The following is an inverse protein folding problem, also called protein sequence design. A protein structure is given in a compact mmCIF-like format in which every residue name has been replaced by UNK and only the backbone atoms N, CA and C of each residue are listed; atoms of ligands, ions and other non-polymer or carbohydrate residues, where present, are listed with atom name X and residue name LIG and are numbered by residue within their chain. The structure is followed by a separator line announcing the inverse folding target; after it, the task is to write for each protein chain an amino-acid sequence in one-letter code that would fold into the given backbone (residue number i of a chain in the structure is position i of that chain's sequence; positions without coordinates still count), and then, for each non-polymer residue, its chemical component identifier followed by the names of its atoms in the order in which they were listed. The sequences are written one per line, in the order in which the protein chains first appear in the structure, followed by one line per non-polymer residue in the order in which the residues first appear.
data_IF_722239416509
#
_entry.id   IF_722239416509
#
_cell.length_a   1.000
_cell.length_b   1.000
_cell.length_c   1.000
_cell.angle_alpha   90.00
_cell.angle_beta   90.00
_cell.angle_gamma   90.00
#
_symmetry.space_group_name_H-M   'P 1'
#
loop_
_entity.id
_entity.type
_entity.pdbx_description
1 polymer ?
#
# COMPACT_ATOMS: atom_id res chain seq x y z
N UNK A 1 99.02 80.52 -137.07
CA UNK A 1 97.73 81.23 -135.63
C UNK A 1 97.70 80.38 -134.23
N UNK A 2 98.29 80.52 -133.21
CA UNK A 2 98.24 81.30 -132.46
C UNK A 2 98.16 81.34 -131.28
N UNK A 3 97.74 80.83 -129.90
CA UNK A 3 97.64 81.29 -128.96
C UNK A 3 95.97 81.28 -128.40
N UNK A 4 95.71 80.07 -127.05
CA UNK A 4 96.80 80.09 -126.16
C UNK A 4 95.45 79.83 -124.78
N UNK A 5 95.74 78.51 -124.18
CA UNK A 5 96.00 78.49 -122.21
C UNK A 5 94.44 78.65 -122.11
N UNK A 6 93.87 78.09 -120.73
CA UNK A 6 94.87 76.91 -119.50
C UNK A 6 93.64 76.30 -118.69
N UNK A 7 93.60 74.99 -119.14
CA UNK A 7 94.08 74.51 -117.43
C UNK A 7 93.11 74.90 -116.32
N UNK A 8 92.44 73.72 -115.41
CA UNK A 8 93.07 72.33 -114.82
C UNK A 8 91.80 71.87 -113.85
N UNK A 9 91.28 70.52 -113.74
CA UNK A 9 91.60 69.64 -112.98
C UNK A 9 90.30 69.55 -112.02
N UNK A 10 89.40 68.12 -112.19
CA UNK A 10 90.02 67.35 -110.71
C UNK A 10 89.32 65.69 -111.47
N UNK A 11 89.84 65.33 -110.67
CA UNK A 11 90.10 63.43 -111.54
C UNK A 11 89.77 63.29 -109.84
N UNK A 12 89.00 62.18 -109.55
CA UNK A 12 89.19 61.03 -108.26
C UNK A 12 87.70 60.60 -107.57
N UNK A 13 86.32 60.59 -108.35
CA UNK A 13 85.40 59.81 -107.02
C UNK A 13 84.54 58.57 -107.20
N UNK A 14 85.53 57.31 -107.31
CA UNK A 14 84.39 56.23 -107.90
C UNK A 14 84.60 54.94 -107.16
N UNK A 15 84.86 54.19 -106.24
CA UNK A 15 84.99 53.24 -105.44
C UNK A 15 84.99 53.38 -103.68
N UNK A 16 84.12 54.34 -103.44
CA UNK A 16 83.41 54.10 -101.44
C UNK A 16 81.86 53.76 -101.36
N UNK A 17 81.06 53.22 -102.08
CA UNK A 17 79.68 53.61 -102.00
C UNK A 17 79.65 51.37 -101.62
N UNK A 18 80.23 51.16 -101.83
CA UNK A 18 79.59 49.35 -101.90
C UNK A 18 79.64 48.69 -100.41
N UNK A 19 80.82 48.96 -100.06
CA UNK A 19 80.73 48.35 -98.71
C UNK A 19 79.69 48.42 -97.16
N UNK A 20 79.30 49.91 -97.36
CA UNK A 20 78.13 50.52 -96.10
C UNK A 20 76.98 50.15 -96.36
N UNK A 21 76.80 49.66 -97.50
CA UNK A 21 74.79 49.54 -97.86
C UNK A 21 75.03 48.41 -97.31
N UNK A 22 75.90 46.87 -97.46
CA UNK A 22 76.13 45.81 -97.18
C UNK A 22 75.59 45.49 -95.35
N UNK A 23 76.40 46.32 -95.05
CA UNK A 23 76.64 46.05 -92.93
C UNK A 23 75.65 47.03 -92.97
N UNK A 24 75.05 48.05 -93.37
CA UNK A 24 73.60 48.51 -92.93
C UNK A 24 72.46 47.72 -92.95
N UNK A 25 72.62 46.71 -94.00
CA UNK A 25 71.84 45.82 -94.23
C UNK A 25 71.34 44.68 -93.25
N UNK A 26 72.60 44.34 -92.67
CA UNK A 26 72.51 43.14 -91.29
C UNK A 26 72.36 43.58 -90.52
N UNK A 27 73.03 45.10 -89.79
CA UNK A 27 72.64 45.91 -88.47
C UNK A 27 71.00 46.12 -88.75
N UNK A 28 69.89 46.25 -89.76
CA UNK A 28 68.24 46.01 -90.13
C UNK A 28 68.36 45.04 -89.54
N UNK A 29 68.70 44.07 -90.27
CA UNK A 29 67.96 42.50 -89.79
C UNK A 29 67.98 42.39 -88.64
N UNK A 30 69.16 42.47 -87.88
CA UNK A 30 69.62 42.42 -86.51
C UNK A 30 68.47 43.09 -85.52
N UNK A 31 67.98 44.37 -85.83
CA UNK A 31 67.59 45.55 -85.08
C UNK A 31 65.81 44.63 -85.63
N UNK A 32 65.58 44.43 -86.54
CA UNK A 32 64.21 43.22 -86.59
C UNK A 32 64.18 42.43 -85.98
N UNK A 33 65.15 41.00 -85.75
CA UNK A 33 65.25 40.27 -85.15
C UNK A 33 64.46 40.82 -83.55
N UNK A 34 65.32 41.62 -82.82
CA UNK A 34 65.12 42.40 -81.85
C UNK A 34 64.37 42.77 -81.60
N UNK A 35 63.37 43.11 -82.79
CA UNK A 35 62.12 43.80 -82.14
C UNK A 35 60.73 42.91 -82.20
N UNK A 36 61.09 41.47 -83.26
CA UNK A 36 60.21 41.21 -82.92
C UNK A 36 59.96 39.98 -81.43
N UNK A 37 61.35 39.73 -81.01
CA UNK A 37 62.08 38.75 -79.67
C UNK A 37 60.69 39.84 -78.76
N UNK A 38 61.29 41.15 -78.83
CA UNK A 38 60.73 42.10 -78.16
C UNK A 38 59.14 42.27 -78.02
N UNK A 39 58.43 41.80 -79.14
CA UNK A 39 57.56 41.73 -79.12
C UNK A 39 56.79 40.63 -78.73
N UNK A 40 56.98 39.48 -78.89
CA UNK A 40 56.73 38.03 -78.49
C UNK A 40 56.95 38.23 -76.87
N UNK A 41 57.86 38.56 -76.23
CA UNK A 41 58.02 38.61 -74.92
C UNK A 41 56.82 39.41 -74.09
N UNK A 42 56.75 40.87 -74.69
CA UNK A 42 55.69 41.89 -74.57
C UNK A 42 54.47 41.08 -74.67
N UNK A 43 54.16 40.31 -75.40
CA UNK A 43 52.81 39.64 -75.39
C UNK A 43 52.46 38.42 -74.62
N UNK A 44 54.10 37.67 -74.07
CA UNK A 44 53.56 36.49 -72.85
C UNK A 44 53.66 37.21 -71.83
N UNK A 45 54.46 38.20 -71.61
CA UNK A 45 53.99 38.90 -70.26
C UNK A 45 52.91 39.47 -70.06
N UNK A 46 52.16 40.27 -70.86
CA UNK A 46 50.45 40.64 -71.28
C UNK A 46 49.83 39.52 -71.05
N UNK A 47 49.95 38.12 -71.28
CA UNK A 47 49.21 37.02 -70.95
C UNK A 47 49.42 37.25 -69.67
N UNK A 48 50.54 36.61 -69.13
CA UNK A 48 51.08 36.55 -67.84
C UNK A 48 50.26 37.64 -66.77
N UNK A 49 50.33 38.52 -67.10
CA UNK A 49 49.52 39.53 -65.87
C UNK A 49 48.58 39.84 -65.88
N UNK A 50 47.81 39.10 -66.96
CA UNK A 50 46.05 39.44 -67.17
C UNK A 50 45.84 37.71 -66.58
N UNK A 51 46.21 36.91 -66.27
CA UNK A 51 46.14 35.57 -65.52
C UNK A 51 46.42 35.64 -64.09
N UNK A 52 47.53 36.61 -63.67
CA UNK A 52 47.68 37.21 -62.46
C UNK A 52 46.74 37.94 -61.82
N UNK A 53 46.06 38.99 -62.55
CA UNK A 53 45.04 39.72 -62.58
C UNK A 53 43.47 38.62 -62.45
N UNK A 54 43.59 37.82 -62.56
CA UNK A 54 42.26 36.87 -62.76
C UNK A 54 42.65 36.36 -61.29
N UNK A 55 43.68 35.61 -61.19
CA UNK A 55 44.05 34.96 -60.12
C UNK A 55 44.09 35.75 -58.97
N UNK A 56 44.29 37.21 -58.92
CA UNK A 56 44.40 37.89 -57.41
C UNK A 56 42.55 38.44 -57.50
N UNK A 57 42.41 38.45 -58.62
CA UNK A 57 40.63 38.62 -58.20
C UNK A 57 40.00 37.40 -57.41
N UNK A 58 40.15 36.46 -57.80
CA UNK A 58 39.26 35.37 -56.99
C UNK A 58 40.37 34.92 -56.23
N UNK A 59 41.41 35.25 -55.56
CA UNK A 59 41.71 35.22 -53.90
C UNK A 59 41.30 36.64 -53.35
N UNK A 60 40.74 37.55 -53.87
CA UNK A 60 40.30 38.48 -52.83
C UNK A 60 38.60 38.48 -52.92
N UNK A 61 37.85 37.83 -54.04
CA UNK A 61 36.56 37.31 -53.17
C UNK A 61 36.45 36.11 -52.61
N UNK A 62 37.74 35.43 -52.37
CA UNK A 62 37.59 33.99 -51.40
C UNK A 62 37.90 34.58 -50.41
N UNK A 63 39.07 35.30 -49.99
CA UNK A 63 39.16 35.99 -48.48
C UNK A 63 37.75 36.87 -48.08
N UNK A 64 36.83 37.88 -48.92
CA UNK A 64 36.01 38.15 -48.42
C UNK A 64 35.13 37.26 -47.96
N UNK A 65 34.52 36.15 -48.58
CA UNK A 65 33.35 34.70 -48.64
C UNK A 65 34.43 34.27 -46.92
N UNK A 66 35.29 34.27 -46.36
CA UNK A 66 35.93 33.55 -45.76
C UNK A 66 36.01 34.55 -44.40
N UNK A 67 36.03 35.50 -44.49
CA UNK A 67 35.95 36.49 -43.61
C UNK A 67 34.47 36.46 -43.32
N UNK A 68 33.12 36.30 -44.24
CA UNK A 68 31.67 36.59 -43.73
C UNK A 68 31.55 34.97 -43.34
N UNK A 69 31.57 33.91 -43.72
CA UNK A 69 32.04 32.62 -42.80
C UNK A 69 32.21 32.83 -41.12
N UNK A 70 33.65 33.69 -41.43
CA UNK A 70 34.70 33.40 -39.97
C UNK A 70 33.18 34.62 -38.78
N UNK A 71 32.81 35.57 -39.19
CA UNK A 71 31.91 36.41 -38.54
C UNK A 71 30.51 36.08 -37.98
N UNK A 72 30.26 34.88 -39.13
CA UNK A 72 28.86 33.82 -39.25
C UNK A 72 28.93 33.22 -37.72
N UNK A 73 30.18 32.20 -38.10
CA UNK A 73 30.99 31.05 -37.06
C UNK A 73 30.40 32.17 -35.42
N UNK A 74 31.26 33.08 -35.50
CA UNK A 74 31.34 33.89 -34.35
C UNK A 74 30.59 34.18 -33.26
N UNK A 75 29.07 34.44 -34.54
CA UNK A 75 27.94 34.57 -33.82
C UNK A 75 27.43 33.59 -33.52
N UNK A 76 27.61 32.33 -33.98
CA UNK A 76 27.07 31.32 -33.62
C UNK A 76 27.62 30.45 -32.16
N UNK A 77 28.93 30.62 -32.33
CA UNK A 77 29.20 30.49 -31.09
C UNK A 77 28.61 31.12 -29.89
N UNK A 78 29.06 32.10 -30.06
CA UNK A 78 28.55 33.37 -28.84
C UNK A 78 26.95 32.54 -28.35
N UNK A 79 26.14 32.70 -29.14
CA UNK A 79 24.85 31.96 -28.98
C UNK A 79 24.77 31.06 -28.15
N UNK A 80 25.55 29.62 -28.82
CA UNK A 80 25.62 28.24 -27.89
C UNK A 80 25.96 28.65 -26.99
N UNK A 81 27.34 29.09 -26.64
CA UNK A 81 27.01 29.13 -25.03
C UNK A 81 26.55 30.29 -24.36
N UNK A 82 25.75 31.08 -24.92
CA UNK A 82 24.32 31.61 -23.87
C UNK A 82 23.56 30.52 -23.74
N UNK A 83 23.13 29.46 -24.68
CA UNK A 83 22.68 28.71 -24.52
C UNK A 83 22.91 27.56 -23.69
N UNK A 84 24.20 27.42 -23.90
CA UNK A 84 24.46 26.17 -22.57
C UNK A 84 24.73 26.75 -21.21
N UNK A 85 25.30 28.19 -20.98
CA UNK A 85 24.88 28.92 -19.96
C UNK A 85 23.10 28.56 -18.84
N UNK A 86 22.11 29.13 -19.70
CA UNK A 86 21.04 28.99 -19.56
C UNK A 86 20.41 27.97 -19.17
N UNK A 87 20.95 26.67 -20.09
CA UNK A 87 20.58 25.41 -19.61
C UNK A 87 21.24 24.92 -18.53
N UNK A 88 22.40 25.50 -17.72
CA UNK A 88 23.39 25.05 -16.91
C UNK A 88 22.53 25.52 -15.44
N UNK A 89 21.55 27.23 -15.72
CA UNK A 89 21.16 27.77 -14.41
C UNK A 89 19.66 27.25 -15.06
N UNK A 90 18.65 26.59 -15.58
CA UNK A 90 17.79 25.23 -15.40
C UNK A 90 18.49 24.42 -14.50
N UNK A 91 19.26 23.52 -14.81
CA UNK A 91 19.13 22.16 -14.59
C UNK A 91 19.05 22.63 -12.91
N UNK A 92 20.80 23.60 -12.72
CA UNK A 92 20.72 23.42 -11.29
C UNK A 92 19.74 23.94 -10.49
N UNK A 93 18.54 25.01 -10.80
CA UNK A 93 17.27 25.23 -10.37
C UNK A 93 16.71 23.93 -9.76
N UNK A 94 16.32 23.19 -11.29
CA UNK A 94 15.42 21.85 -10.81
C UNK A 94 15.97 20.95 -10.22
N UNK A 95 17.43 20.95 -9.89
CA UNK A 95 18.06 20.00 -8.65
C UNK A 95 18.13 20.63 -7.16
N UNK A 96 17.97 22.03 -7.14
CA UNK A 96 17.66 22.53 -6.05
C UNK A 96 16.03 21.98 -5.51
N UNK A 97 15.28 22.48 -6.21
CA UNK A 97 13.50 22.20 -6.23
C UNK A 97 13.60 20.62 -5.89
N UNK A 98 14.10 19.58 -6.56
CA UNK A 98 13.61 18.28 -6.43
C UNK A 98 14.62 17.80 -4.74
N UNK A 99 15.48 18.37 -4.68
CA UNK A 99 16.40 18.05 -3.26
C UNK A 99 15.64 18.66 -2.32
N UNK A 100 15.12 19.62 -2.33
CA UNK A 100 14.14 20.34 -1.47
C UNK A 100 12.39 19.41 -0.93
N UNK A 101 11.88 18.89 -2.56
CA UNK A 101 10.99 18.34 -2.59
C UNK A 101 11.45 16.79 -2.08
N UNK A 102 12.42 16.05 -1.97
CA UNK A 102 12.79 14.92 -1.46
C UNK A 102 12.93 15.35 0.40
N UNK A 103 13.24 15.98 0.75
CA UNK A 103 13.59 16.57 2.16
C UNK A 103 12.24 17.10 2.96
N UNK A 104 11.66 17.56 1.77
CA UNK A 104 9.68 17.45 2.40
C UNK A 104 8.84 16.31 2.72
N UNK A 105 9.63 15.54 1.64
CA UNK A 105 8.87 14.72 1.48
C UNK A 105 9.37 13.85 2.88
N UNK A 106 10.57 13.39 2.57
CA UNK A 106 11.55 12.12 3.82
C UNK A 106 10.97 12.96 5.35
N UNK A 107 11.03 14.34 5.70
CA UNK A 107 9.91 14.61 7.17
C UNK A 107 8.88 14.85 6.97
N UNK A 108 7.70 14.17 5.58
CA UNK A 108 6.61 14.09 5.95
C UNK A 108 6.12 12.40 5.73
N UNK A 109 6.96 11.77 6.22
CA UNK A 109 7.08 10.61 6.62
C UNK A 109 6.87 10.05 8.24
N UNK A 110 5.77 11.43 8.88
CA UNK A 110 5.13 11.60 10.12
C UNK A 110 4.34 10.39 9.92
N UNK A 111 4.11 9.79 8.42
CA UNK A 111 3.32 8.12 8.68
C UNK A 111 3.53 7.32 9.61
N UNK A 112 5.23 7.26 9.34
CA UNK A 112 6.19 6.43 10.63
C UNK A 112 5.67 6.36 12.04
N UNK A 113 5.40 7.82 12.73
CA UNK A 113 5.33 8.34 13.56
C UNK A 113 3.75 7.62 14.15
N UNK A 114 2.41 7.91 13.37
CA UNK A 114 1.25 7.51 13.20
C UNK A 114 1.28 6.33 12.98
N UNK A 115 2.06 5.36 12.12
CA UNK A 115 2.02 4.00 12.33
C UNK A 115 2.71 3.04 13.52
N UNK A 116 3.64 4.04 13.93
CA UNK A 116 4.28 2.88 15.83
C UNK A 116 3.00 3.32 16.43
N UNK A 117 2.37 4.25 16.31
CA UNK A 117 1.71 5.09 17.60
C UNK A 117 -0.01 3.65 17.48
N UNK A 118 -0.23 3.71 16.27
CA UNK A 118 -0.93 2.44 16.16
C UNK A 118 -0.67 1.06 16.31
N UNK A 119 0.28 0.93 15.65
CA UNK A 119 0.91 -0.38 16.39
C UNK A 119 0.95 -0.59 17.76
N UNK A 120 1.39 0.52 18.44
CA UNK A 120 1.07 0.67 20.33
C UNK A 120 0.13 0.07 20.81
N UNK A 121 -0.97 1.02 20.04
CA UNK A 121 -2.34 1.19 20.22
C UNK A 121 -3.36 -0.45 20.21
N UNK A 122 -2.77 -0.59 19.36
CA UNK A 122 -3.22 -2.46 18.71
C UNK A 122 -3.04 -3.44 19.68
N UNK A 123 -1.74 -3.55 19.82
CA UNK A 123 -0.98 -4.44 21.05
C UNK A 123 -1.66 -4.29 22.69
N UNK A 124 -1.86 -2.70 22.56
CA UNK A 124 -2.23 -2.94 23.72
C UNK A 124 -3.77 -2.85 23.71
N UNK A 125 -4.89 -2.67 23.27
CA UNK A 125 -5.84 -3.39 22.99
C UNK A 125 -6.05 -4.99 23.38
N UNK A 126 -4.96 -5.87 22.17
CA UNK A 126 -4.80 -7.33 21.96
C UNK A 126 -4.64 -8.06 23.46
N UNK A 127 -4.02 -7.26 24.15
CA UNK A 127 -3.45 -7.01 25.71
C UNK A 127 -4.53 -7.14 26.55
N UNK A 128 -5.67 -6.14 26.55
CA UNK A 128 -6.77 -5.87 27.17
C UNK A 128 -8.17 -7.08 26.67
N UNK A 129 -8.05 -7.54 25.54
CA UNK A 129 -9.04 -8.49 24.85
C UNK A 129 -8.42 -9.48 25.63
N UNK A 130 -7.38 -10.44 25.46
CA UNK A 130 -6.63 -11.25 26.02
C UNK A 130 -7.33 -11.44 27.66
N UNK A 131 -6.83 -10.73 28.52
CA UNK A 131 -7.41 -10.37 30.01
C UNK A 131 -8.51 -10.46 30.02
N UNK A 132 -9.59 -9.95 29.24
CA UNK A 132 -11.13 -10.19 29.95
C UNK A 132 -11.34 -11.21 29.07
N UNK A 133 -11.03 -11.96 28.05
CA UNK A 133 -11.24 -13.32 27.97
C UNK A 133 -10.82 -14.44 28.82
N UNK A 134 -9.38 -14.30 29.29
CA UNK A 134 -9.05 -14.97 30.19
C UNK A 134 -9.98 -14.53 31.94
N UNK A 135 -10.33 -13.41 31.77
CA UNK A 135 -11.01 -13.51 32.88
C UNK A 135 -12.53 -13.75 33.14
N UNK A 136 -13.39 -13.55 31.80
CA UNK A 136 -14.14 -14.36 31.31
C UNK A 136 -14.43 -15.93 31.92
N UNK A 137 -13.56 -16.37 30.70
CA UNK A 137 -13.30 -17.98 31.30
C UNK A 137 -13.03 -18.64 32.70
N UNK A 138 -12.67 -17.92 33.61
CA UNK A 138 -12.21 -18.36 34.59
C UNK A 138 -13.83 -17.85 35.56
N UNK A 139 -14.50 -16.86 35.17
CA UNK A 139 -15.98 -16.63 36.30
C UNK A 139 -16.72 -17.74 35.62
N UNK A 140 -16.62 -18.30 34.29
CA UNK A 140 -17.32 -19.14 33.67
C UNK A 140 -16.88 -20.88 34.03
N UNK A 141 -15.60 -20.90 34.20
CA UNK A 141 -15.50 -22.53 35.11
C UNK A 141 -15.68 -22.26 36.91
N UNK A 142 -15.61 -20.99 37.50
CA UNK A 142 -16.46 -20.79 38.69
C UNK A 142 -17.63 -21.25 38.61
N UNK A 143 -18.88 -20.56 37.62
CA UNK A 143 -20.11 -20.52 37.33
C UNK A 143 -20.74 -21.76 37.79
N UNK A 144 -20.08 -22.62 36.73
CA UNK A 144 -20.01 -24.43 36.48
C UNK A 144 -20.09 -25.57 37.80
N UNK A 145 -18.50 -24.69 38.70
CA UNK A 145 -18.50 -25.03 40.16
C UNK A 145 -19.59 -24.97 41.12
N UNK A 146 -19.72 -23.52 40.97
CA UNK A 146 -20.87 -23.12 41.95
C UNK A 146 -22.10 -24.09 41.43
N UNK A 147 -22.51 -23.53 40.25
CA UNK A 147 -24.03 -25.08 39.59
C UNK A 147 -23.90 -26.15 40.30
N UNK A 148 -22.77 -26.82 40.32
CA UNK A 148 -22.47 -28.33 40.46
C UNK A 148 -22.66 -28.45 42.23
N UNK A 149 -21.87 -27.63 43.20
CA UNK A 149 -22.14 -27.35 44.24
C UNK A 149 -23.41 -27.17 44.66
N UNK A 150 -24.26 -26.43 43.86
CA UNK A 150 -25.68 -26.07 44.49
C UNK A 150 -26.65 -27.25 44.43
N UNK A 151 -26.54 -27.69 43.25
CA UNK A 151 -27.00 -29.16 42.39
C UNK A 151 -27.16 -30.52 43.97
N UNK A 152 -25.72 -30.42 43.93
CA UNK A 152 -25.23 -31.18 45.18
C UNK A 152 -26.27 -30.99 46.74
N UNK A 153 -25.95 -29.72 46.78
CA UNK A 153 -26.32 -29.24 48.19
C UNK A 153 -28.13 -29.36 48.37
N UNK A 154 -28.67 -28.69 47.06
CA UNK A 154 -29.73 -28.87 47.07
C UNK A 154 -30.69 -30.88 47.07
N UNK A 155 -29.67 -31.64 46.45
CA UNK A 155 -30.17 -32.76 46.63
C UNK A 155 -29.57 -33.55 47.85
N UNK A 156 -29.01 -32.60 48.94
CA UNK A 156 -29.03 -32.80 50.22
C UNK A 156 -29.99 -32.38 51.06
N UNK A 157 -30.72 -31.44 50.92
CA UNK A 157 -32.01 -30.77 51.31
C UNK A 157 -32.98 -31.79 51.21
N UNK A 158 -32.92 -31.92 49.85
CA UNK A 158 -34.18 -32.92 49.45
C UNK A 158 -34.38 -34.38 50.60
N UNK A 159 -33.43 -34.76 50.52
CA UNK A 159 -33.30 -36.19 51.47
C UNK A 159 -33.28 -36.15 52.90
N UNK A 160 -32.80 -34.82 53.06
CA UNK A 160 -33.22 -34.77 55.16
C UNK A 160 -34.72 -34.38 54.83
N UNK A 161 -35.07 -33.32 54.14
CA UNK A 161 -36.24 -33.44 54.18
C UNK A 161 -37.35 -34.82 54.11
N UNK A 162 -36.90 -35.65 52.92
CA UNK A 162 -37.35 -36.91 52.64
C UNK A 162 -37.55 -37.85 54.72
N UNK A 163 -36.11 -37.71 55.36
CA UNK A 163 -35.90 -38.40 56.26
C UNK A 163 -36.63 -37.88 57.59
N UNK A 164 -36.58 -36.38 57.56
CA UNK A 164 -37.25 -35.37 58.48
C UNK A 164 -39.12 -36.12 58.64
N UNK A 165 -39.76 -35.69 57.44
CA UNK A 165 -40.83 -36.57 57.14
C UNK A 165 -41.18 -38.04 57.33
N UNK A 166 -40.33 -38.83 57.14
CA UNK A 166 -40.53 -39.99 57.71
C UNK A 166 -40.23 -40.16 59.20
N UNK A 167 -39.10 -39.80 60.35
CA UNK A 167 -38.96 -39.48 61.05
C UNK A 167 -40.25 -38.87 61.89
N UNK A 168 -40.86 -37.77 61.56
CA UNK A 168 -41.94 -37.60 62.28
C UNK A 168 -43.02 -38.20 61.85
N UNK A 169 -43.53 -38.62 61.07
CA UNK A 169 -44.36 -39.90 60.77
C UNK A 169 -44.11 -41.53 61.60
N UNK A 170 -42.99 -42.07 61.86
CA UNK A 170 -42.84 -43.09 63.35
C UNK A 170 -43.11 -42.20 64.73
N UNK A 171 -42.73 -41.30 64.56
CA UNK A 171 -43.48 -40.69 66.52
C UNK A 171 -44.56 -40.28 66.46
N UNK A 172 -45.25 -40.45 65.13
CA UNK A 172 -46.70 -39.85 65.15
C UNK A 172 -47.42 -41.07 65.47
N UNK A 173 -47.22 -42.07 64.92
CA UNK A 173 -47.67 -43.81 64.78
C UNK A 173 -47.10 -43.87 66.04
N UNK A 174 -46.72 -43.99 66.86
CA UNK A 174 -45.90 -44.45 68.00
C UNK A 174 -46.84 -43.55 68.98
N UNK A 175 -46.88 -42.27 68.96
CA UNK A 175 -47.83 -41.59 70.16
C UNK A 175 -49.06 -41.42 69.92
N UNK A 176 -49.83 -42.59 68.53
CA UNK A 176 -51.18 -42.75 68.42
C UNK A 176 -51.43 -44.22 69.14
N UNK A 177 -50.08 -45.11 69.21
CA UNK A 177 -50.67 -46.45 69.64
C UNK A 177 -50.78 -46.24 70.94
N UNK A 178 -49.54 -45.12 71.78
CA UNK A 178 -49.74 -45.03 73.15
C UNK A 178 -51.25 -44.36 73.67
N UNK A 179 -51.67 -43.20 72.93
CA UNK A 179 -52.79 -42.51 73.01
C UNK A 179 -54.24 -43.42 73.44
N UNK A 180 -53.68 -44.31 72.16
CA UNK A 180 -54.96 -45.05 72.10
C UNK A 180 -54.97 -46.42 73.11
N UNK A 181 -53.42 -47.01 73.61
CA UNK A 181 -53.37 -47.75 74.93
C UNK A 181 -54.04 -47.61 76.20
N UNK A 182 -53.95 -45.80 76.46
CA UNK A 182 -54.27 -45.03 77.43
C UNK A 182 -55.56 -44.73 77.70
N UNK A 183 -56.09 -44.56 75.75
CA UNK A 183 -57.68 -44.35 75.99
C UNK A 183 -58.57 -45.65 76.47
N UNK A 184 -57.95 -46.75 76.30
CA UNK A 184 -58.45 -48.38 76.30
C UNK A 184 -58.61 -48.50 78.04
N UNK A 185 -57.98 -47.79 78.57
CA UNK A 185 -57.51 -47.99 79.91
C UNK A 185 -58.93 -47.63 80.98
N UNK A 186 -59.81 -48.46 81.81
CA UNK A 186 -60.81 -48.29 82.34
C UNK A 186 -61.11 -47.34 83.46
N UNK A 187 -59.78 -46.82 83.86
CA UNK A 187 -59.92 -46.01 84.97
C UNK A 187 -59.89 -44.39 84.54
N UNK A 188 -59.62 -44.04 83.11
CA UNK A 188 -59.90 -43.01 83.21
C UNK A 188 -61.19 -42.18 83.14
N UNK A 189 -61.49 -40.99 83.82
CA UNK A 189 -62.68 -40.25 83.48
C UNK A 189 -62.93 -39.64 82.50
N UNK A 190 -64.49 -39.54 82.46
CA UNK A 190 -64.88 -39.11 81.02
C UNK A 190 -64.04 -37.73 80.35
N UNK A 191 -63.65 -36.96 81.40
CA UNK A 191 -63.53 -35.92 80.98
C UNK A 191 -61.42 -35.93 80.66
N UNK A 192 -61.17 -36.67 81.20
CA UNK A 192 -59.58 -37.61 80.42
C UNK A 192 -59.75 -37.84 79.09
N UNK A 193 -60.63 -38.60 78.83
CA UNK A 193 -60.62 -39.52 77.46
C UNK A 193 -60.96 -38.10 76.43
N UNK A 194 -61.85 -36.67 76.99
CA UNK A 194 -62.37 -35.54 76.11
C UNK A 194 -60.33 -35.59 75.79
N UNK A 195 -60.39 -35.09 76.96
CA UNK A 195 -58.53 -34.38 76.76
C UNK A 195 -57.22 -35.22 75.64
N UNK A 196 -57.78 -36.53 76.05
CA UNK A 196 -56.69 -37.71 75.41
C UNK A 196 -57.35 -37.54 74.17
N UNK A 197 -58.72 -37.34 73.86
CA UNK A 197 -58.78 -37.33 71.69
C UNK A 197 -58.36 -36.04 71.38
N UNK A 198 -58.40 -34.83 72.25
CA UNK A 198 -58.88 -33.62 71.80
C UNK A 198 -56.68 -33.54 71.40
N UNK A 199 -55.92 -34.33 72.52
CA UNK A 199 -54.51 -34.18 72.39
C UNK A 199 -54.30 -35.20 70.88
N UNK A 200 -54.94 -36.44 70.82
CA UNK A 200 -54.54 -36.84 69.43
C UNK A 200 -54.82 -36.22 68.16
N UNK A 201 -55.74 -35.31 67.93
CA UNK A 201 -56.24 -34.67 67.33
C UNK A 201 -54.91 -33.67 66.74
N UNK A 202 -54.91 -32.79 68.41
CA UNK A 202 -53.58 -31.84 68.10
C UNK A 202 -52.15 -32.56 67.50
N UNK A 203 -51.94 -33.45 67.98
CA UNK A 203 -50.58 -34.23 67.51
C UNK A 203 -50.52 -34.66 65.82
N UNK A 204 -52.08 -34.82 65.58
CA UNK A 204 -52.30 -34.95 64.20
C UNK A 204 -52.30 -33.67 63.32
N UNK A 205 -52.41 -32.69 63.92
CA UNK A 205 -52.30 -30.95 63.07
C UNK A 205 -50.92 -30.89 62.96
N UNK A 206 -50.56 -31.15 64.19
CA UNK A 206 -48.77 -30.52 64.07
C UNK A 206 -48.09 -31.32 63.02
N UNK A 207 -48.19 -32.64 62.78
CA UNK A 207 -47.81 -33.24 61.96
C UNK A 207 -47.91 -32.74 60.28
N UNK A 208 -49.13 -32.77 60.12
CA UNK A 208 -49.87 -32.37 58.71
C UNK A 208 -49.26 -30.77 58.77
N UNK A 209 -48.98 -29.69 59.85
CA UNK A 209 -48.53 -28.91 59.70
C UNK A 209 -47.31 -28.44 58.97
N UNK A 210 -46.51 -29.14 60.11
CA UNK A 210 -45.22 -29.50 59.91
C UNK A 210 -44.61 -30.18 58.43
N UNK A 211 -44.83 -31.21 57.80
CA UNK A 211 -45.61 -31.70 56.61
C UNK A 211 -45.21 -30.23 55.66
N UNK A 212 -46.47 -29.70 55.66
CA UNK A 212 -47.32 -28.52 54.35
C UNK A 212 -45.74 -27.52 54.85
N UNK A 213 -45.12 -26.84 56.06
CA UNK A 213 -43.71 -26.08 55.98
C UNK A 213 -42.96 -26.89 55.54
N UNK A 214 -42.50 -28.27 55.65
CA UNK A 214 -41.42 -29.05 54.75
C UNK A 214 -41.99 -28.23 52.77
N UNK A 215 -42.59 -28.73 52.92
CA UNK A 215 -43.36 -28.79 51.70
C UNK A 215 -43.12 -27.04 50.73
N UNK A 216 -43.66 -26.20 51.25
CA UNK A 216 -43.51 -25.05 51.22
C UNK A 216 -41.83 -24.64 50.98
N UNK A 217 -41.06 -25.05 51.90
CA UNK A 217 -39.90 -24.51 51.60
C UNK A 217 -39.19 -25.22 50.59
N UNK A 218 -39.41 -26.65 50.34
CA UNK A 218 -38.70 -27.05 49.39
C UNK A 218 -39.92 -26.87 48.18
N UNK A 219 -40.82 -26.59 47.89
CA UNK A 219 -41.33 -26.15 46.89
C UNK A 219 -40.93 -24.61 46.43
N UNK A 220 -40.36 -23.73 47.34
CA UNK A 220 -39.55 -22.26 46.99
C UNK A 220 -38.41 -22.53 46.55
N UNK A 221 -38.06 -23.23 46.93
CA UNK A 221 -36.58 -23.51 46.30
C UNK A 221 -36.64 -24.06 44.71
N UNK A 222 -37.65 -24.78 44.18
CA UNK A 222 -37.69 -25.04 42.94
C UNK A 222 -37.81 -23.97 41.88
N UNK A 223 -39.05 -22.83 42.32
CA UNK A 223 -39.46 -21.28 41.99
C UNK A 223 -37.97 -20.91 41.24
N UNK A 224 -37.03 -20.34 42.53
CA UNK A 224 -35.86 -20.29 42.00
C UNK A 224 -35.33 -20.94 40.42
N UNK A 225 -35.57 -22.25 40.02
CA UNK A 225 -34.71 -22.81 38.96
C UNK A 225 -35.03 -22.70 37.43
N UNK A 226 -36.55 -21.38 37.45
CA UNK A 226 -36.77 -20.59 36.10
C UNK A 226 -36.88 -19.36 36.68
N UNK A 227 -36.27 -18.59 36.04
CA UNK A 227 -35.91 -17.23 35.63
C UNK A 227 -37.66 -16.63 36.01
N UNK A 228 -37.51 -15.47 36.81
CA UNK A 228 -38.67 -14.38 37.01
C UNK A 228 -39.61 -14.64 35.74
N UNK A 229 -41.05 -15.43 36.96
CA UNK A 229 -42.74 -14.78 36.75
C UNK A 229 -43.01 -15.08 37.51
N UNK A 230 -43.86 -14.40 38.94
CA UNK A 230 -45.02 -14.39 39.71
C UNK A 230 -46.51 -14.62 39.21
N UNK A 231 -46.85 -16.12 39.34
CA UNK A 231 -48.73 -15.95 38.82
C UNK A 231 -49.21 -15.56 40.65
N UNK A 232 -50.31 -14.89 40.24
CA UNK A 232 -50.65 -14.49 41.32
C UNK A 232 -51.58 -15.87 41.58
N UNK A 233 -51.79 -16.10 43.30
CA UNK A 233 -52.67 -17.04 44.01
C UNK A 233 -53.88 -16.77 43.37
N UNK A 234 -53.97 -18.20 42.63
CA UNK A 234 -55.82 -18.14 42.37
C UNK A 234 -55.68 -20.04 43.59
N UNK A 235 -56.33 -19.84 43.74
CA UNK A 235 -57.28 -20.86 44.83
C UNK A 235 -57.41 -22.52 44.35
N UNK A 236 -57.09 -23.33 45.01
CA UNK A 236 -57.13 -24.93 45.37
C UNK A 236 -58.16 -25.31 43.91
N UNK A 237 -57.40 -27.09 44.20
CA UNK A 237 -58.04 -28.23 44.03
C UNK A 237 -57.38 -29.38 44.47
N UNK A 238 -57.95 -29.85 45.56
CA UNK A 238 -57.42 -31.30 45.48
C UNK A 238 -58.36 -32.30 44.33
N UNK A 239 -57.20 -33.33 44.04
CA UNK A 239 -58.19 -34.38 43.22
C UNK A 239 -57.34 -35.25 42.95
N UNK A 240 -57.80 -36.61 43.28
CA UNK A 240 -56.76 -37.85 43.66
C UNK A 240 -56.95 -38.55 41.83
N UNK A 241 -55.58 -39.22 41.62
CA UNK A 241 -56.23 -40.66 40.90
C UNK A 241 -55.90 -40.86 39.70
N UNK A 242 -54.93 -41.75 39.56
CA UNK A 242 -54.57 -42.69 38.38
C UNK A 242 -53.54 -42.31 37.06
N UNK A 243 -52.94 -43.51 36.57
CA UNK A 243 -52.52 -43.80 35.63
C UNK A 243 -52.01 -43.49 34.72
N UNK A 244 -50.98 -42.71 34.30
CA UNK A 244 -50.35 -43.79 32.77
C UNK A 244 -50.81 -43.35 31.79
N UNK A 245 -50.05 -43.34 30.78
CA UNK A 245 -49.10 -43.21 29.47
C UNK A 245 -49.33 -41.74 28.99
N UNK A 246 -48.49 -40.81 28.51
CA UNK A 246 -48.19 -41.14 26.43
C UNK A 246 -47.04 -40.63 26.75
N UNK A 247 -46.13 -41.23 25.63
CA UNK A 247 -44.92 -41.20 25.22
C UNK A 247 -44.54 -39.70 23.86
N UNK A 248 -43.95 -39.79 23.52
CA UNK A 248 -43.42 -38.53 22.41
C UNK A 248 -43.53 -36.81 22.25
N UNK A 249 -42.31 -36.10 22.15
CA UNK A 249 -41.46 -36.18 21.05
C UNK A 249 -40.20 -35.36 20.72
N UNK A 250 -39.67 -36.01 20.05
CA UNK A 250 -37.88 -35.71 19.55
C UNK A 250 -37.84 -34.33 19.47
N UNK A 251 -36.89 -34.23 19.67
CA UNK A 251 -35.59 -32.80 19.18
C UNK A 251 -34.98 -33.46 18.43
N UNK A 252 -35.42 -33.08 16.57
CA UNK A 252 -34.59 -32.80 15.34
C UNK A 252 -33.56 -31.78 15.66
N UNK A 253 -32.31 -32.52 15.90
CA UNK A 253 -31.62 -31.13 16.05
C UNK A 253 -30.67 -31.65 14.44
N UNK A 254 -30.96 -30.39 13.77
CA UNK A 254 -30.16 -30.44 12.29
C UNK A 254 -28.99 -30.16 12.92
N UNK A 255 -28.15 -30.91 12.45
CA UNK A 255 -26.80 -30.90 12.30
C UNK A 255 -26.40 -29.38 11.41
N UNK A 256 -25.76 -28.27 12.02
CA UNK A 256 -25.16 -27.96 10.68
C UNK A 256 -23.75 -27.95 11.25
N UNK A 257 -22.97 -29.08 10.75
CA UNK A 257 -21.45 -28.70 10.66
C UNK A 257 -21.34 -27.40 9.65
N UNK A 258 -20.31 -26.35 10.18
CA UNK A 258 -19.68 -25.73 9.48
C UNK A 258 -17.92 -25.74 9.81
N UNK A 259 -17.35 -26.73 9.44
CA UNK A 259 -16.03 -26.90 9.23
C UNK A 259 -15.23 -25.19 9.02
N UNK A 260 -14.80 -25.22 9.94
CA UNK A 260 -13.68 -23.75 9.72
C UNK A 260 -12.45 -24.30 9.34
N UNK A 261 -12.35 -25.22 8.43
CA UNK A 261 -11.10 -25.77 8.32
C UNK A 261 -9.22 -24.53 8.56
N UNK A 262 -8.57 -25.43 9.68
CA UNK A 262 -7.04 -24.70 9.75
C UNK A 262 -6.22 -24.96 8.61
N UNK A 263 -5.91 -23.08 8.26
CA UNK A 263 -4.67 -23.07 7.38
C UNK A 263 -4.10 -21.95 7.67
N UNK A 264 -3.59 -21.98 9.12
CA UNK A 264 -2.79 -21.42 9.45
C UNK A 264 -1.21 -21.66 9.79
N UNK A 265 -1.28 -22.98 9.64
CA UNK A 265 0.13 -23.67 9.83
C UNK A 265 1.45 -23.71 8.67
N UNK A 266 1.05 -22.77 7.54
CA UNK A 266 2.14 -23.08 6.64
C UNK A 266 2.70 -22.10 6.15
N UNK A 267 2.92 -21.09 7.25
CA UNK A 267 3.89 -20.01 7.11
C UNK A 267 5.00 -19.61 8.15
N UNK A 268 5.14 -20.16 8.82
CA UNK A 268 5.77 -20.17 10.07
C UNK A 268 7.51 -21.23 9.50
N UNK A 269 7.61 -21.77 8.31
CA UNK A 269 8.85 -22.31 8.50
C UNK A 269 9.94 -23.18 7.03
N UNK A 270 9.71 -21.61 6.24
CA UNK A 270 10.43 -20.98 5.28
C UNK A 270 10.78 -19.90 5.26
N UNK A 271 11.73 -19.52 6.15
CA UNK A 271 12.11 -17.87 5.18
C UNK A 271 13.85 -17.33 6.09
N UNK A 272 14.47 -18.73 6.67
CA UNK A 272 16.41 -17.40 6.69
C UNK A 272 16.41 -17.95 5.52
N UNK A 273 17.09 -16.58 5.18
CA UNK A 273 17.60 -16.70 3.64
C UNK A 273 16.58 -16.06 2.38
N UNK A 274 16.68 -14.61 2.03
CA UNK A 274 16.22 -14.19 0.59
C UNK A 274 17.10 -12.50 0.75
N UNK A 275 18.46 -12.59 0.96
CA UNK A 275 18.86 -11.64 0.42
C UNK A 275 19.13 -11.30 -0.73
N UNK A 276 18.30 -11.25 -1.82
CA UNK A 276 18.01 -10.65 -3.23
C UNK A 276 17.10 -10.31 -4.03
N UNK A 277 16.73 -8.57 -3.78
CA UNK A 277 15.65 -8.55 -4.33
C UNK A 277 15.56 -8.49 -6.27
N UNK A 278 16.21 -8.99 -6.79
CA UNK A 278 16.54 -9.66 -8.05
C UNK A 278 15.70 -10.83 -8.07
N UNK A 279 14.66 -11.02 -7.66
CA UNK A 279 14.08 -12.29 -7.96
C UNK A 279 12.30 -12.24 -7.60
N UNK A 280 12.16 -11.52 -7.63
CA UNK A 280 10.80 -10.63 -7.50
C UNK A 280 10.37 -10.36 -8.96
N UNK A 281 10.84 -9.88 -9.67
CA UNK A 281 10.33 -9.36 -11.22
C UNK A 281 9.93 -10.35 -12.17
N UNK A 282 10.26 -11.56 -12.06
CA UNK A 282 9.98 -12.85 -12.67
C UNK A 282 9.18 -13.48 -12.65
N UNK A 283 7.88 -13.34 -11.30
CA UNK A 283 6.70 -14.08 -11.23
C UNK A 283 5.11 -13.09 -11.65
N UNK A 284 5.37 -11.86 -12.25
CA UNK A 284 4.75 -11.27 -12.54
C UNK A 284 4.14 -11.36 -13.90
N UNK A 285 3.32 -12.64 -14.38
CA UNK A 285 2.71 -12.96 -15.50
C UNK A 285 2.17 -11.52 -16.63
N UNK A 286 2.46 -11.69 -17.66
CA UNK A 286 2.51 -10.44 -18.88
C UNK A 286 1.06 -9.73 -19.52
N UNK A 287 -0.02 -10.81 -18.66
CA UNK A 287 -1.43 -10.19 -18.60
C UNK A 287 -1.92 -8.90 -17.98
N UNK A 288 -1.10 -8.17 -17.17
CA UNK A 288 -1.57 -6.78 -16.58
C UNK A 288 -1.06 -5.44 -16.76
N UNK A 289 -0.01 -6.07 -17.98
CA UNK A 289 0.97 -4.66 -18.31
C UNK A 289 0.19 -3.90 -19.27
N UNK A 290 -1.14 -4.31 -19.88
CA UNK A 290 -1.64 -3.57 -21.28
C UNK A 290 -3.09 -2.44 -20.23
N UNK A 291 -3.46 -2.11 -19.22
CA UNK A 291 -4.63 -1.42 -18.98
C UNK A 291 -4.12 0.41 -18.30
N UNK A 292 -2.67 0.56 -18.62
CA UNK A 292 -2.23 1.90 -17.92
C UNK A 292 -1.54 2.74 -18.40
N UNK A 293 -1.31 2.62 -19.80
CA UNK A 293 -1.32 3.09 -20.72
C UNK A 293 -2.01 3.68 -22.19
N UNK A 294 -3.25 4.17 -21.14
CA UNK A 294 -4.31 4.85 -22.28
C UNK A 294 -4.91 6.43 -21.88
N UNK A 295 -4.06 6.90 -21.34
CA UNK A 295 -4.59 9.03 -20.90
C UNK A 295 -4.51 9.71 -22.64
N UNK A 296 -5.26 10.11 -23.35
CA UNK A 296 -5.31 10.83 -24.72
C UNK A 296 -5.10 11.69 -24.04
N UNK A 297 -3.92 12.64 -24.60
CA UNK A 297 -4.09 14.08 -25.00
C UNK A 297 -4.90 13.87 -26.36
N UNK A 298 -5.43 15.35 -26.10
CA UNK A 298 -5.59 15.81 -27.63
C UNK A 298 -6.28 17.53 -26.48
N UNK A 299 -5.74 18.37 -26.84
CA UNK A 299 -6.07 19.90 -27.00
C UNK A 299 -7.67 20.14 -27.45
N UNK A 300 -8.00 21.13 -26.33
CA UNK A 300 -8.24 22.63 -26.97
C UNK A 300 -7.93 23.84 -26.09
N UNK A 301 -6.90 24.22 -26.46
CA UNK A 301 -7.05 25.45 -25.96
C UNK A 301 -7.01 27.08 -27.26
N UNK A 302 -8.01 27.76 -27.23
CA UNK A 302 -8.30 28.70 -28.05
C UNK A 302 -9.73 29.08 -28.53
N UNK A 303 -10.43 30.51 -27.81
CA UNK A 303 -9.86 31.60 -28.60
C UNK A 303 -10.16 32.78 -27.47
N UNK A 304 -9.38 33.75 -27.15
CA UNK A 304 -10.05 34.87 -26.99
C UNK A 304 -10.93 35.68 -28.02
N UNK A 305 -11.87 36.34 -27.25
CA UNK A 305 -12.51 37.68 -28.05
C UNK A 305 -13.28 38.33 -27.03
#
# INVERSE_FOLDING_TARGET
MSLRQNNSNNSLRTSSLNSKSALHSEEITNVENIIQILKQNNETLKKSLDFKDVRIGNLVREKEKLYEELKCAQRTNRNLYQQLTDERDIHFKEKEYLVDDIKRLSFARRGDILFTSLQEEIKEKDEIIYNLCAKYLKMKSNKIILQKRLMKLQKHSEKLCENLILILQENREALDILLNNLLRMSNISKAGKKLLKLLKTNARLYYENTQLKIYMITGKETYIKEGISMPSFRSLKYSSSKEKDIFRCKPKQKCLQRSMSTNANHFFKYSEGITDLKTIHNSLSPHLSRELYRSKSDSNLTNLK
#
